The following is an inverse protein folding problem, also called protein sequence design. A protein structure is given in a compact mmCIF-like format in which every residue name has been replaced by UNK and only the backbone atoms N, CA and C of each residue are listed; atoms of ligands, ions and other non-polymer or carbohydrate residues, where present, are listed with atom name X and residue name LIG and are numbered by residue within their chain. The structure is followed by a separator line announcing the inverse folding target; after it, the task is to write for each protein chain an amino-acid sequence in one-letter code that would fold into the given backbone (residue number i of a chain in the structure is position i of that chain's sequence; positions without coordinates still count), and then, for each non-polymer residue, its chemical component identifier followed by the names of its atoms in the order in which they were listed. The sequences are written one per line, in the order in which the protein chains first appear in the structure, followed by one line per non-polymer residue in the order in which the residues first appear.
data_IF_286434503796
#
_entry.id   IF_286434503796
#
_cell.length_a   1.000
_cell.length_b   1.000
_cell.length_c   1.000
_cell.angle_alpha   90.00
_cell.angle_beta   90.00
_cell.angle_gamma   90.00
#
_symmetry.space_group_name_H-M   'P 1'
#
loop_
_entity.id
_entity.type
_entity.pdbx_description
1 polymer ?
#
# COMPACT_ATOMS: atom_id res chain seq x y z
N UNK A 1 -38.83 -28.66 -6.10
CA UNK A 1 -38.83 -27.35 -6.19
C UNK A 1 -38.22 -26.20 -6.16
N UNK A 2 -37.59 -26.55 -4.94
CA UNK A 2 -36.67 -25.49 -4.64
C UNK A 2 -35.47 -25.28 -5.64
N UNK A 3 -34.83 -26.49 -6.28
CA UNK A 3 -33.78 -26.86 -7.15
C UNK A 3 -34.15 -26.52 -8.56
N UNK A 4 -35.10 -26.24 -8.41
CA UNK A 4 -35.33 -25.85 -10.16
C UNK A 4 -35.54 -24.10 -9.67
N UNK A 5 -35.64 -23.53 -9.17
CA UNK A 5 -35.81 -22.01 -8.95
C UNK A 5 -34.50 -21.68 -8.81
N UNK A 6 -33.59 -22.50 -7.85
CA UNK A 6 -32.72 -21.52 -7.84
C UNK A 6 -31.43 -22.18 -9.34
N UNK A 7 -31.65 -23.25 -10.34
CA UNK A 7 -31.40 -23.59 -11.88
C UNK A 7 -32.21 -22.14 -12.48
N UNK A 8 -33.56 -21.75 -12.15
CA UNK A 8 -34.04 -20.97 -13.31
C UNK A 8 -33.23 -19.29 -13.11
N UNK A 9 -32.94 -19.02 -11.25
CA UNK A 9 -32.85 -17.57 -11.09
C UNK A 9 -30.90 -17.59 -11.49
N UNK A 10 -30.24 -18.93 -11.20
CA UNK A 10 -28.85 -18.68 -12.02
C UNK A 10 -28.47 -18.28 -13.61
N UNK A 11 -30.00 -19.27 -14.57
CA UNK A 11 -29.72 -19.24 -15.94
C UNK A 11 -30.36 -17.92 -16.22
N UNK A 12 -31.06 -17.55 -15.32
CA UNK A 12 -31.39 -15.75 -15.56
C UNK A 12 -30.43 -14.63 -15.08
N UNK A 13 -30.07 -15.20 -14.92
CA UNK A 13 -28.59 -13.96 -14.07
C UNK A 13 -27.84 -14.24 -14.69
N UNK A 14 -26.98 -15.45 -15.31
CA UNK A 14 -25.93 -15.89 -16.17
C UNK A 14 -26.36 -15.53 -17.57
N UNK A 15 -27.29 -15.31 -18.51
CA UNK A 15 -27.71 -15.08 -19.79
C UNK A 15 -28.50 -13.58 -20.21
N UNK A 16 -28.17 -12.58 -18.51
CA UNK A 16 -29.03 -11.30 -18.57
C UNK A 16 -27.96 -10.11 -19.06
N UNK A 17 -28.28 -9.40 -20.02
CA UNK A 17 -27.69 -8.56 -20.69
C UNK A 17 -26.80 -7.38 -19.75
N UNK A 18 -26.09 -7.36 -19.38
CA UNK A 18 -24.99 -5.91 -18.89
C UNK A 18 -24.82 -4.69 -19.82
N UNK A 19 -25.34 -3.54 -19.35
CA UNK A 19 -26.02 -2.19 -20.07
C UNK A 19 -24.27 -1.74 -19.98
N UNK A 20 -23.68 -1.85 -18.86
CA UNK A 20 -22.10 -1.72 -18.65
C UNK A 20 -21.24 -1.95 -19.44
N UNK A 21 -21.23 -3.34 -20.24
CA UNK A 21 -20.53 -4.22 -20.74
C UNK A 21 -21.41 -3.93 -21.82
N UNK A 22 -21.96 -3.13 -23.22
CA UNK A 22 -22.18 -3.21 -24.29
C UNK A 22 -23.20 -4.62 -24.54
N UNK A 23 -24.09 -4.79 -23.53
CA UNK A 23 -25.11 -5.44 -23.55
C UNK A 23 -24.66 -7.38 -23.29
N UNK A 24 -23.35 -7.32 -22.98
CA UNK A 24 -22.99 -8.97 -23.01
C UNK A 24 -23.47 -9.57 -22.30
N UNK A 25 -23.35 -11.11 -21.78
CA UNK A 25 -23.61 -11.46 -20.83
C UNK A 25 -22.96 -11.55 -20.25
N UNK A 26 -23.29 -12.05 -18.47
CA UNK A 26 -21.84 -12.62 -17.96
C UNK A 26 -21.27 -13.89 -18.46
N UNK A 27 -21.91 -14.68 -18.86
CA UNK A 27 -21.36 -15.89 -19.64
C UNK A 27 -20.34 -15.35 -20.65
N UNK A 28 -20.72 -14.24 -21.57
CA UNK A 28 -20.22 -14.10 -23.00
C UNK A 28 -18.93 -13.56 -22.33
N UNK A 29 -18.82 -12.94 -21.33
CA UNK A 29 -17.92 -12.08 -20.26
C UNK A 29 -16.53 -12.92 -20.11
N UNK A 30 -17.18 -14.22 -19.28
CA UNK A 30 -16.29 -15.17 -18.91
C UNK A 30 -15.79 -15.62 -19.88
N UNK A 31 -16.41 -16.15 -21.00
CA UNK A 31 -15.81 -16.82 -22.45
C UNK A 31 -14.99 -15.68 -23.25
N UNK A 32 -15.24 -14.70 -23.06
CA UNK A 32 -13.86 -13.83 -23.87
C UNK A 32 -13.14 -13.80 -22.58
N UNK A 33 -13.14 -13.44 -21.48
CA UNK A 33 -12.24 -13.45 -20.48
C UNK A 33 -11.08 -14.31 -20.64
N UNK A 34 -11.61 -16.00 -21.11
CA UNK A 34 -10.90 -16.91 -20.95
C UNK A 34 -9.67 -16.74 -22.35
N UNK A 35 -10.63 -16.03 -23.57
CA UNK A 35 -9.40 -15.97 -24.46
C UNK A 35 -8.53 -15.04 -24.41
N UNK A 36 -8.70 -14.18 -23.69
CA UNK A 36 -7.78 -13.00 -23.13
C UNK A 36 -6.76 -12.88 -22.80
N UNK A 37 -6.52 -13.76 -21.90
CA UNK A 37 -5.31 -13.68 -21.10
C UNK A 37 -4.29 -14.75 -21.57
N UNK A 38 -2.65 -14.84 -21.09
CA UNK A 38 -1.84 -15.18 -21.96
C UNK A 38 -1.77 -16.63 -21.75
N UNK A 39 -2.19 -17.20 -20.83
CA UNK A 39 -2.35 -18.66 -20.24
C UNK A 39 -4.57 -19.12 -20.58
N UNK A 40 -5.02 -18.35 -21.49
CA UNK A 40 -6.19 -18.83 -21.78
C UNK A 40 -6.52 -20.07 -22.45
N UNK A 41 -5.96 -19.79 -23.23
CA UNK A 41 -5.71 -20.82 -24.24
C UNK A 41 -5.51 -22.71 -23.78
N UNK A 42 -5.09 -22.57 -22.44
CA UNK A 42 -4.18 -24.30 -21.74
C UNK A 42 -5.31 -23.63 -21.14
N UNK A 43 -5.83 -22.87 -20.26
CA UNK A 43 -7.10 -23.09 -19.21
C UNK A 43 -8.12 -23.48 -19.69
N UNK A 44 -8.51 -23.30 -21.24
CA UNK A 44 -9.40 -23.86 -22.05
C UNK A 44 -9.69 -25.52 -22.15
N UNK A 45 -8.48 -26.08 -22.47
CA UNK A 45 -8.19 -27.27 -22.71
C UNK A 45 -7.60 -28.37 -21.14
N UNK A 46 -7.17 -27.37 -20.15
CA UNK A 46 -7.28 -28.03 -18.91
C UNK A 46 -8.58 -27.71 -18.42
N UNK A 47 -9.59 -27.64 -19.01
CA UNK A 47 -11.27 -27.16 -18.36
C UNK A 47 -11.87 -28.52 -19.37
N UNK A 48 -11.29 -29.09 -20.16
CA UNK A 48 -11.93 -29.95 -21.18
C UNK A 48 -11.48 -31.55 -20.95
N UNK A 49 -10.06 -31.65 -20.02
CA UNK A 49 -9.71 -32.60 -19.99
C UNK A 49 -9.89 -33.33 -18.30
N UNK A 50 -10.62 -34.36 -18.46
CA UNK A 50 -10.78 -34.38 -16.33
C UNK A 50 -9.53 -34.72 -15.68
N UNK A 51 -9.50 -34.22 -15.27
CA UNK A 51 -8.09 -34.22 -14.32
C UNK A 51 -8.55 -35.93 -13.57
N UNK A 52 -7.44 -36.58 -13.98
CA UNK A 52 -7.22 -37.64 -13.40
C UNK A 52 -6.97 -38.00 -11.51
N UNK A 53 -7.66 -38.81 -11.26
CA UNK A 53 -7.57 -39.17 -9.83
C UNK A 53 -6.20 -39.34 -9.41
N UNK A 54 -5.18 -39.62 -10.47
CA UNK A 54 -3.56 -40.05 -10.36
C UNK A 54 -3.09 -38.53 -10.13
N UNK A 55 -3.47 -37.63 -10.88
CA UNK A 55 -3.14 -36.41 -10.77
C UNK A 55 -2.99 -35.59 -9.90
N UNK A 56 -4.62 -35.60 -9.43
CA UNK A 56 -5.07 -35.27 -7.98
C UNK A 56 -4.37 -35.45 -6.71
N UNK A 57 -4.25 -37.09 -6.90
CA UNK A 57 -2.84 -37.58 -5.61
C UNK A 57 -1.71 -37.25 -5.54
N UNK A 58 -1.41 -37.14 -6.55
CA UNK A 58 0.32 -36.50 -7.05
C UNK A 58 0.65 -34.89 -6.73
N UNK A 59 -0.86 -34.15 -7.50
CA UNK A 59 -0.63 -32.96 -7.43
C UNK A 59 0.19 -32.20 -5.58
N UNK A 60 1.71 -31.86 -5.67
CA UNK A 60 2.11 -30.98 -4.55
C UNK A 60 2.90 -32.67 -3.46
N UNK A 61 3.08 -33.47 -4.87
CA UNK A 61 4.10 -34.11 -3.94
C UNK A 61 5.44 -34.18 -5.09
N UNK A 62 6.15 -33.48 -4.17
CA UNK A 62 7.56 -33.09 -4.77
C UNK A 62 8.34 -34.40 -4.73
N UNK A 63 8.53 -35.84 -4.88
CA UNK A 63 9.46 -36.63 -4.95
C UNK A 63 11.23 -36.65 -5.46
N UNK A 64 11.49 -35.47 -5.86
CA UNK A 64 12.50 -34.82 -5.52
C UNK A 64 13.16 -33.77 -4.71
N UNK A 65 12.07 -33.31 -3.76
CA UNK A 65 12.29 -32.85 -2.61
C UNK A 65 13.28 -33.26 -1.96
N UNK A 66 13.99 -32.03 -0.84
CA UNK A 66 15.03 -32.57 -0.03
C UNK A 66 14.56 -33.28 1.27
N UNK A 67 14.93 -34.72 1.10
CA UNK A 67 14.62 -35.73 2.39
C UNK A 67 15.11 -35.33 3.54
N UNK A 68 14.90 -34.93 4.46
CA UNK A 68 15.44 -35.17 5.85
C UNK A 68 16.59 -36.18 6.12
N UNK A 69 18.07 -35.79 6.23
CA UNK A 69 18.75 -37.04 6.62
C UNK A 69 18.87 -36.85 8.48
N UNK A 70 18.87 -38.29 8.51
CA UNK A 70 18.93 -39.06 9.21
C UNK A 70 20.39 -38.65 10.24
N UNK A 71 20.77 -37.45 9.99
CA UNK A 71 21.42 -36.54 11.48
C UNK A 71 20.81 -36.28 12.09
N UNK A 72 20.97 -36.27 13.27
CA UNK A 72 20.22 -35.90 14.42
C UNK A 72 19.82 -34.05 14.55
N UNK A 73 18.96 -33.89 15.16
CA UNK A 73 18.10 -32.33 14.87
C UNK A 73 18.99 -31.22 15.52
N UNK A 74 20.00 -31.42 15.32
CA UNK A 74 20.97 -30.24 15.43
C UNK A 74 21.36 -29.52 14.45
N UNK A 75 20.60 -28.08 14.28
CA UNK A 75 21.06 -27.48 13.11
C UNK A 75 21.93 -26.48 13.64
N UNK A 76 23.04 -27.08 12.72
CA UNK A 76 24.38 -26.21 12.75
C UNK A 76 24.45 -25.09 12.38
N UNK A 77 24.15 -24.22 13.32
CA UNK A 77 24.12 -22.03 12.42
C UNK A 77 25.08 -22.38 12.66
N UNK A 78 25.77 -21.79 11.45
CA UNK A 78 26.95 -20.93 11.90
C UNK A 78 27.07 -20.00 12.82
N UNK A 79 28.37 -19.77 13.02
CA UNK A 79 28.61 -18.82 13.87
C UNK A 79 28.63 -17.29 13.37
N UNK A 80 27.48 -16.51 13.33
CA UNK A 80 27.66 -15.43 12.77
C UNK A 80 28.40 -14.39 13.18
N UNK A 81 29.34 -13.93 13.08
CA UNK A 81 30.48 -13.24 13.27
C UNK A 81 29.87 -11.62 13.48
N UNK A 82 29.43 -11.08 14.65
CA UNK A 82 28.65 -9.55 14.42
C UNK A 82 29.63 -8.55 13.82
N UNK A 83 29.56 -7.57 13.04
CA UNK A 83 30.11 -6.95 11.77
C UNK A 83 30.47 -5.82 12.46
N UNK A 84 30.46 -5.54 14.02
CA UNK A 84 30.42 -4.37 14.93
C UNK A 84 31.56 -4.96 15.68
N UNK A 85 32.56 -3.69 15.67
CA UNK A 85 33.56 -3.50 16.27
C UNK A 85 33.22 -3.52 18.20
N UNK A 86 33.75 -4.08 18.70
CA UNK A 86 34.02 -4.17 20.20
C UNK A 86 32.85 -2.92 20.99
N UNK A 87 33.94 -1.95 21.01
CA UNK A 87 33.61 -0.44 21.35
C UNK A 87 32.24 0.00 20.63
N UNK A 88 31.62 -0.61 19.41
CA UNK A 88 30.20 0.00 18.91
C UNK A 88 29.89 -1.02 19.62
N UNK A 89 30.10 -2.17 19.87
CA UNK A 89 28.69 -3.18 20.63
C UNK A 89 28.69 -2.45 22.07
N UNK A 90 29.53 -1.74 22.84
CA UNK A 90 28.92 -1.36 24.09
C UNK A 90 28.62 0.12 24.09
N UNK A 91 28.69 0.82 23.10
CA UNK A 91 28.31 1.87 22.53
C UNK A 91 26.39 1.63 22.68
N UNK A 92 26.08 0.75 21.49
CA UNK A 92 24.84 0.40 21.40
C UNK A 92 24.06 -0.10 22.14
N UNK A 93 24.89 -0.88 23.28
CA UNK A 93 24.29 -1.42 24.65
C UNK A 93 23.54 -0.55 25.56
N UNK A 94 24.65 0.68 25.68
CA UNK A 94 24.26 1.42 26.52
C UNK A 94 22.85 2.61 25.92
N UNK A 95 22.90 2.66 24.65
CA UNK A 95 21.90 4.01 23.87
C UNK A 95 20.30 2.82 23.55
N UNK A 96 20.57 1.64 23.88
CA UNK A 96 18.81 0.67 23.65
C UNK A 96 19.00 0.18 24.91
N UNK A 97 18.13 0.30 25.27
CA UNK A 97 17.47 -0.93 26.71
C UNK A 97 16.95 -1.94 26.24
N UNK A 98 17.61 -3.02 25.23
CA UNK A 98 16.64 -4.13 25.13
C UNK A 98 16.16 -5.16 25.78
N UNK A 99 15.70 -4.59 27.12
CA UNK A 99 14.80 -5.46 28.36
C UNK A 99 13.68 -4.65 28.90
N UNK A 100 13.76 -3.76 28.18
CA UNK A 100 12.34 -2.93 28.12
C UNK A 100 10.85 -3.63 28.05
N UNK A 101 10.20 -3.93 28.44
CA UNK A 101 8.78 -4.65 28.40
C UNK A 101 7.58 -3.36 27.85
N UNK A 102 7.47 -2.62 26.46
CA UNK A 102 6.67 -1.22 26.21
C UNK A 102 5.45 -2.02 25.95
N UNK A 103 5.17 -3.51 26.59
CA UNK A 103 4.16 -3.97 25.74
C UNK A 103 3.97 -4.32 23.99
N UNK A 104 4.70 -3.29 23.41
CA UNK A 104 4.93 -3.30 22.10
C UNK A 104 5.67 -4.54 21.33
N UNK A 105 6.69 -4.90 22.00
CA UNK A 105 7.54 -6.36 21.44
C UNK A 105 8.80 -5.86 20.42
N UNK A 106 9.26 -4.56 21.25
CA UNK A 106 10.48 -3.96 20.31
C UNK A 106 10.00 -3.32 18.70
N UNK A 107 8.55 -2.88 18.47
CA UNK A 107 8.06 -2.70 17.61
C UNK A 107 8.47 -1.12 18.00
N UNK A 108 8.06 -0.29 19.23
CA UNK A 108 8.58 0.58 19.13
C UNK A 108 9.95 1.45 19.29
N UNK A 109 10.95 0.72 19.17
CA UNK A 109 12.58 0.85 19.33
C UNK A 109 12.62 0.43 17.48
N UNK A 110 12.23 -0.23 16.65
CA UNK A 110 12.15 -0.41 15.36
C UNK A 110 11.75 0.92 14.66
N UNK A 111 10.16 1.47 15.62
CA UNK A 111 9.82 2.67 14.38
C UNK A 111 11.12 3.73 14.73
N UNK A 112 10.93 3.84 16.01
CA UNK A 112 12.62 5.14 16.34
C UNK A 112 13.66 5.09 15.62
N UNK A 113 13.50 4.05 15.31
CA UNK A 113 15.25 3.50 14.19
C UNK A 113 15.03 3.83 12.92
N UNK A 114 13.61 3.26 12.37
CA UNK A 114 12.87 3.49 11.58
C UNK A 114 12.78 5.08 10.95
N UNK A 115 14.05 5.56 10.23
CA UNK A 115 14.04 6.34 9.72
C UNK A 115 13.44 7.71 9.68
N UNK A 116 13.78 8.95 10.36
CA UNK A 116 13.05 10.58 9.80
C UNK A 116 13.35 10.44 8.10
N UNK A 117 12.49 10.79 7.18
CA UNK A 117 11.97 10.98 6.26
C UNK A 117 12.26 11.93 5.74
N UNK A 118 13.43 12.46 5.03
CA UNK A 118 13.93 13.71 4.21
C UNK A 118 13.99 13.48 2.84
N UNK A 119 13.08 14.73 2.33
CA UNK A 119 12.70 15.11 1.04
C UNK A 119 13.56 16.26 0.62
N UNK A 120 14.21 16.45 -0.64
CA UNK A 120 14.95 17.94 -1.06
C UNK A 120 14.10 18.98 -1.38
N UNK A 121 14.34 20.47 -0.86
CA UNK A 121 13.54 20.86 -1.57
C UNK A 121 13.71 21.47 -3.06
N UNK A 122 14.28 20.89 -3.86
CA UNK A 122 14.06 21.16 -5.35
C UNK A 122 14.63 19.30 -5.72
N UNK A 123 13.42 19.26 -6.83
CA UNK A 123 13.32 17.65 -7.58
C UNK A 123 13.65 17.68 -9.01
N UNK A 124 13.94 17.28 -9.46
CA UNK A 124 13.97 16.98 -11.49
C UNK A 124 12.62 16.27 -11.52
N UNK A 125 11.55 16.17 -12.35
CA UNK A 125 10.83 15.79 -12.58
C UNK A 125 9.95 16.19 -13.66
N UNK A 126 9.27 15.10 -13.81
CA UNK A 126 8.58 15.74 -15.66
C UNK A 126 7.25 16.74 -15.58
N UNK A 127 7.35 17.57 -16.13
CA UNK A 127 6.12 18.55 -15.96
C UNK A 127 4.93 18.22 -17.02
N UNK A 128 3.72 18.03 -16.46
CA UNK A 128 2.58 18.45 -17.46
C UNK A 128 2.01 19.36 -17.97
N UNK A 129 2.80 20.56 -17.70
CA UNK A 129 2.15 21.72 -18.01
C UNK A 129 2.60 21.88 -19.65
N UNK A 130 1.43 22.14 -20.20
CA UNK A 130 1.27 22.30 -21.77
C UNK A 130 2.84 22.80 -22.58
N UNK A 131 3.38 24.14 -21.65
CA UNK A 131 4.64 24.79 -22.33
C UNK A 131 5.81 23.83 -22.00
N UNK A 132 6.12 22.98 -21.21
CA UNK A 132 7.20 22.19 -20.55
C UNK A 132 7.07 20.98 -21.13
N UNK A 133 6.05 19.65 -21.05
CA UNK A 133 5.91 18.83 -21.38
C UNK A 133 7.18 17.67 -21.37
N UNK A 134 8.68 17.83 -20.43
CA UNK A 134 9.72 17.75 -20.27
C UNK A 134 10.11 17.40 -18.52
N UNK A 135 11.10 17.13 -18.25
CA UNK A 135 11.65 16.97 -17.05
C UNK A 135 12.51 18.53 -16.68
N UNK A 136 11.72 19.01 -16.09
CA UNK A 136 12.08 20.61 -15.04
C UNK A 136 12.53 20.10 -13.99
N UNK A 137 13.26 21.67 -13.42
CA UNK A 137 13.40 21.41 -11.57
C UNK A 137 12.35 21.87 -11.24
N UNK A 138 11.64 21.40 -10.07
CA UNK A 138 10.35 21.74 -9.28
C UNK A 138 10.67 22.02 -8.07
N UNK A 139 10.41 23.17 -7.54
CA UNK A 139 10.59 23.91 -5.91
C UNK A 139 9.10 22.97 -5.60
N UNK A 140 10.20 21.88 -4.60
CA UNK A 140 9.45 20.96 -3.68
C UNK A 140 8.75 22.08 -2.05
N UNK A 141 7.06 21.63 -1.84
CA UNK A 141 6.68 22.46 -0.69
C UNK A 141 5.73 21.43 0.15
N UNK A 142 5.86 21.73 1.55
CA UNK A 142 4.69 20.87 1.96
C UNK A 142 3.28 21.66 1.76
N UNK A 143 2.30 20.60 1.14
CA UNK A 143 0.74 21.10 1.18
C UNK A 143 0.32 21.41 2.27
N UNK A 144 -0.16 22.83 2.91
CA UNK A 144 -1.41 22.92 3.48
C UNK A 144 -2.83 23.23 3.36
N UNK A 145 -3.76 22.39 4.04
CA UNK A 145 -5.31 22.42 3.85
C UNK A 145 -5.12 24.28 4.09
N UNK A 146 -6.23 24.89 3.04
CA UNK A 146 -6.43 25.88 2.91
C UNK A 146 -7.50 26.56 4.14
N UNK A 147 -8.36 27.39 4.29
CA UNK A 147 -9.29 28.22 5.19
C UNK A 147 -10.77 27.20 4.23
N UNK A 148 -11.38 26.77 5.37
CA UNK A 148 -12.77 26.40 4.59
C UNK A 148 -13.61 27.16 4.28
N UNK A 149 -13.98 27.00 2.81
CA UNK A 149 -14.97 28.44 2.53
C UNK A 149 -16.61 27.88 3.25
N UNK A 150 -17.30 29.12 3.23
CA UNK A 150 -18.32 28.86 3.84
C UNK A 150 -19.71 28.57 2.84
N UNK A 151 -18.96 29.32 1.68
CA UNK A 151 -20.40 29.75 0.37
C UNK A 151 -19.94 28.26 -0.35
N UNK A 152 -19.89 27.18 -0.17
CA UNK A 152 -19.36 25.69 -0.33
C UNK A 152 -21.00 25.51 -0.46
N UNK A 153 -21.54 24.54 -1.27
CA UNK A 153 -23.00 24.33 -1.31
C UNK A 153 -23.03 22.99 0.04
N UNK A 154 -21.95 22.78 0.36
CA UNK A 154 -22.36 21.29 1.55
C UNK A 154 -22.26 22.68 2.62
N UNK A 155 -21.42 23.13 2.79
CA UNK A 155 -21.88 24.26 4.04
C UNK A 155 -22.92 24.98 4.34
N UNK A 156 -23.42 25.51 2.95
CA UNK A 156 -24.52 26.52 3.32
C UNK A 156 -25.68 25.66 3.63
N UNK A 157 -25.66 24.39 2.91
CA UNK A 157 -27.11 23.09 3.33
C UNK A 157 -26.51 22.80 4.46
N UNK A 158 -25.45 22.45 4.77
CA UNK A 158 -25.34 21.80 6.42
C UNK A 158 -25.90 23.21 7.49
N UNK A 159 -25.65 24.81 7.09
CA UNK A 159 -26.04 25.61 8.02
C UNK A 159 -27.61 26.15 7.95
N UNK A 160 -28.10 25.73 7.28
CA UNK A 160 -29.66 25.78 6.77
C UNK A 160 -30.32 24.29 7.29
N UNK A 161 -29.57 23.00 7.21
CA UNK A 161 -30.10 22.05 8.14
C UNK A 161 -30.22 22.45 9.89
N UNK A 162 -29.60 23.26 10.23
CA UNK A 162 -28.89 22.97 11.98
C UNK A 162 -29.28 24.27 12.10
N UNK A 163 -29.96 25.49 11.22
CA UNK A 163 -30.56 26.30 11.99
C UNK A 163 -32.09 25.89 12.28
N UNK A 164 -32.75 26.25 13.92
CA UNK A 164 -33.38 26.31 14.39
C UNK A 164 -33.30 25.40 15.35
N UNK A 165 -34.94 24.67 16.02
CA UNK A 165 -34.84 23.44 17.30
C UNK A 165 -33.86 21.99 16.85
N UNK A 166 -33.70 21.01 18.08
CA UNK A 166 -33.72 19.87 17.29
C UNK A 166 -31.90 19.47 16.69
N UNK A 167 -30.83 20.13 17.65
CA UNK A 167 -29.73 20.16 17.69
C UNK A 167 -28.90 19.18 17.24
N UNK A 168 -27.83 18.65 16.89
CA UNK A 168 -26.57 18.17 15.67
C UNK A 168 -27.39 17.31 14.98
N UNK A 169 -27.54 18.21 13.70
CA UNK A 169 -27.93 17.22 12.55
C UNK A 169 -27.41 16.50 11.76
N UNK A 170 -26.26 16.38 11.99
CA UNK A 170 -25.07 15.40 11.28
C UNK A 170 -24.13 14.70 12.15
N UNK A 171 -23.81 13.60 11.98
CA UNK A 171 -23.10 12.71 12.96
C UNK A 171 -21.35 13.08 13.18
N UNK A 172 -21.01 13.18 14.16
CA UNK A 172 -19.65 13.80 14.68
C UNK A 172 -18.56 12.08 15.08
N UNK A 173 -17.16 12.51 14.17
CA UNK A 173 -16.69 10.82 13.92
C UNK A 173 -15.80 11.29 15.18
N UNK A 174 -15.54 10.43 16.21
CA UNK A 174 -15.19 10.26 17.95
C UNK A 174 -13.94 9.03 17.76
N UNK A 175 -14.36 7.90 16.97
CA UNK A 175 -13.08 7.21 17.40
C UNK A 175 -12.03 7.30 16.02
N UNK A 176 -11.39 8.11 16.36
CA UNK A 176 -9.75 8.28 15.49
C UNK A 176 -8.97 7.80 15.57
N UNK A 177 -8.63 6.53 14.84
CA UNK A 177 -7.78 5.16 15.65
C UNK A 177 -5.84 5.86 14.57
N UNK A 178 -5.83 6.75 13.62
CA UNK A 178 -4.77 7.03 12.92
C UNK A 178 -3.82 8.14 13.45
N UNK A 179 -2.70 7.39 13.84
CA UNK A 179 -1.94 8.80 14.75
C UNK A 179 -1.18 9.59 13.52
N UNK A 180 -0.74 9.25 12.29
CA UNK A 180 0.21 10.24 11.39
C UNK A 180 -1.05 10.17 9.98
N UNK A 181 -0.50 11.36 9.28
CA UNK A 181 -1.41 11.50 8.11
C UNK A 181 -0.61 11.38 6.73
N UNK A 182 -0.94 10.90 5.41
CA UNK A 182 -0.46 10.99 4.46
C UNK A 182 0.48 12.31 4.09
N UNK A 183 1.72 12.61 4.19
CA UNK A 183 2.54 14.11 3.83
C UNK A 183 2.05 13.96 2.52
N UNK A 184 1.45 15.12 1.44
CA UNK A 184 1.58 15.76 -0.11
C UNK A 184 2.30 16.60 0.04
N UNK A 185 3.11 16.01 -1.12
CA UNK A 185 4.41 17.55 -1.25
C UNK A 185 3.27 18.35 -2.32
N UNK A 186 3.64 19.49 -2.62
CA UNK A 186 3.40 20.64 -4.01
C UNK A 186 4.25 20.59 -4.91
N UNK A 187 4.45 20.18 -5.55
CA UNK A 187 5.88 20.06 -6.73
C UNK A 187 5.57 21.88 -7.80
N UNK A 188 6.14 22.93 -8.05
CA UNK A 188 5.86 23.85 -8.79
C UNK A 188 6.95 23.73 -9.67
N UNK A 189 6.53 23.78 -10.87
CA UNK A 189 7.65 24.01 -11.97
C UNK A 189 8.06 25.45 -11.57
N UNK A 190 9.91 25.58 -11.96
CA UNK A 190 10.21 26.32 -11.99
C UNK A 190 10.04 27.87 -13.60
N UNK A 191 9.56 26.80 -14.41
CA UNK A 191 9.76 27.22 -15.82
C UNK A 191 8.72 27.82 -15.90
N UNK A 192 7.22 27.16 -15.74
CA UNK A 192 6.03 27.40 -16.05
C UNK A 192 4.97 27.41 -15.08
N UNK A 193 5.44 27.38 -13.56
CA UNK A 193 4.81 27.60 -12.90
C UNK A 193 3.38 26.33 -12.42
N UNK A 194 3.76 25.72 -13.33
CA UNK A 194 2.81 24.32 -13.19
C UNK A 194 2.67 23.59 -11.77
N UNK A 195 1.66 23.65 -11.25
CA UNK A 195 1.80 22.60 -9.59
C UNK A 195 1.57 21.68 -10.27
N UNK A 196 1.80 20.70 -9.38
CA UNK A 196 1.11 19.30 -9.01
C UNK A 196 1.49 18.98 -7.83
N UNK A 197 0.81 17.41 -7.16
CA UNK A 197 0.59 17.23 -5.70
C UNK A 197 0.95 16.02 -6.15
N UNK A 198 1.98 15.33 -4.91
CA UNK A 198 2.16 13.94 -4.58
C UNK A 198 2.24 13.59 -3.50
N UNK A 199 1.71 12.77 -2.90
CA UNK A 199 1.48 11.79 -1.56
C UNK A 199 2.16 11.13 -1.75
N UNK A 200 2.84 10.94 -0.08
CA UNK A 200 3.98 9.75 0.10
C UNK A 200 3.12 9.10 0.99
N UNK A 201 3.91 8.21 1.41
CA UNK A 201 3.41 6.89 2.30
C UNK A 201 3.41 7.76 3.98
N UNK A 202 2.76 7.05 4.93
CA UNK A 202 2.42 7.80 6.24
C UNK A 202 4.21 7.47 7.00
N UNK A 203 4.14 8.74 7.13
CA UNK A 203 5.72 8.76 8.47
C UNK A 203 5.04 9.52 9.27
N UNK A 204 5.94 9.38 10.67
CA UNK A 204 5.48 9.86 11.95
C UNK A 204 6.43 11.41 11.64
N UNK A 205 8.05 11.19 11.24
CA UNK A 205 9.13 12.58 11.19
C UNK A 205 9.22 12.68 10.04
N UNK A 206 8.94 13.83 9.01
CA UNK A 206 9.31 14.22 8.03
C UNK A 206 9.98 16.09 8.28
N UNK A 207 10.98 15.57 7.47
CA UNK A 207 11.51 16.73 6.96
C UNK A 207 11.85 17.69 5.78
N UNK A 208 11.99 18.95 5.08
CA UNK A 208 12.32 18.95 3.99
C UNK A 208 13.45 19.77 4.12
N UNK A 209 14.62 19.39 3.13
CA UNK A 209 15.66 19.99 3.07
C UNK A 209 16.36 19.37 4.16
N UNK A 210 16.47 18.74 5.27
CA UNK A 210 17.58 18.89 6.25
C UNK A 210 18.79 17.81 5.25
N UNK A 211 19.78 17.49 6.18
CA UNK A 211 21.29 17.54 6.01
C UNK A 211 21.26 16.07 5.31
N UNK A 212 22.05 15.43 4.44
CA UNK A 212 21.91 14.54 3.89
C UNK A 212 23.08 13.13 5.09
N UNK A 213 22.96 12.51 4.85
CA UNK A 213 23.61 11.59 5.98
C UNK A 213 24.99 11.39 5.29
N UNK A 214 25.64 11.35 5.91
CA UNK A 214 27.49 11.27 6.02
C UNK A 214 27.66 9.99 6.04
N UNK A 215 28.51 9.33 5.30
CA UNK A 215 28.78 7.61 5.34
C UNK A 215 29.56 7.82 6.10
N UNK A 216 30.13 6.18 6.86
CA UNK A 216 31.47 6.33 7.09
C UNK A 216 31.38 7.15 8.53
N UNK A 217 30.80 8.15 9.21
CA UNK A 217 31.31 8.86 9.81
C UNK A 217 30.61 8.59 11.41
N UNK A 218 31.78 8.42 12.64
CA UNK A 218 30.97 8.12 13.79
C UNK A 218 30.10 9.14 14.67
N UNK A 219 29.22 8.85 14.84
CA UNK A 219 28.30 9.76 15.58
C UNK A 219 29.11 10.58 16.57
N UNK A 220 29.29 11.33 17.30
CA UNK A 220 29.35 12.07 18.37
C UNK A 220 28.31 11.78 19.47
N UNK A 221 28.51 11.28 20.42
CA UNK A 221 28.17 10.83 21.77
C UNK A 221 28.34 12.20 22.83
#
# INVERSE_FOLDING_TARGET
MLNNHLQTWRDAWIHHPLRTEQNKTPMQLWIGGLHFTQFGQRMLQDAQEPITQEEIDQYGIDWNGPVGTNQDNIVQVPDTTCPLDDHNLILLKQAVDFRIDDGHYGISLYNDTMAEVNVPKQRRTFCKGKKCRRHTLHKVTQYKTGKASLYAQGKRRYDRKQAGYGGQTKPIFHKKAKTTKKIVLRMECTDCKYRKQIALKRCKHFELGGDKKRKGQMIQF
#
